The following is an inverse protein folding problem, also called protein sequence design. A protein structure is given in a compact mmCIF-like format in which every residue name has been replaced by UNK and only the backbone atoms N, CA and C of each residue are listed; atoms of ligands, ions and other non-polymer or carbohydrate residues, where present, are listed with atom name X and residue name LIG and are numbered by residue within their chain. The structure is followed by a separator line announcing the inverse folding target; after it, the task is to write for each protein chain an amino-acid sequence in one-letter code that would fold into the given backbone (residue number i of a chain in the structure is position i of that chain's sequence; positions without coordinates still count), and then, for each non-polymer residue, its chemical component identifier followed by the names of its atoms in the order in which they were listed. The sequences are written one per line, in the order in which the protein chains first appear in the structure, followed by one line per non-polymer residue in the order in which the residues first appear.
data_IF_044046950607
#
_entry.id   IF_044046950607
#
_cell.length_a   1.000
_cell.length_b   1.000
_cell.length_c   1.000
_cell.angle_alpha   90.00
_cell.angle_beta   90.00
_cell.angle_gamma   90.00
#
_symmetry.space_group_name_H-M   'P 1'
#
loop_
_entity.id
_entity.type
_entity.pdbx_description
1 polymer ?
#
# COMPACT_ATOMS: atom_id res chain seq x y z
N UNK A 1 -6.88 -8.17 -4.81
CA UNK A 1 -5.73 -7.38 -5.54
C UNK A 1 -5.88 -6.28 -6.32
N UNK A 2 -5.85 -5.20 -6.23
CA UNK A 2 -5.86 -4.09 -6.87
C UNK A 2 -5.81 -3.76 -8.48
N UNK A 3 -6.03 -3.21 -9.23
CA UNK A 3 -5.78 -2.78 -10.44
C UNK A 3 -4.37 -2.24 -10.29
N UNK A 4 -3.67 -2.64 -11.53
CA UNK A 4 -2.08 -1.72 -11.61
C UNK A 4 -2.19 -0.39 -11.81
N UNK A 5 -1.72 0.49 -10.81
CA UNK A 5 -2.09 2.01 -11.08
C UNK A 5 -0.72 2.59 -10.14
N UNK A 6 -0.66 4.16 -10.20
CA UNK A 6 0.32 4.70 -9.78
C UNK A 6 0.41 5.26 -8.32
N UNK A 7 1.17 5.02 -7.61
CA UNK A 7 1.10 5.86 -6.04
C UNK A 7 0.86 6.91 -6.12
N UNK A 8 -0.06 7.41 -6.06
CA UNK A 8 -0.24 8.85 -5.68
C UNK A 8 0.67 9.80 -4.92
N UNK A 9 0.89 9.31 -3.59
CA UNK A 9 1.19 9.70 -2.19
C UNK A 9 1.50 8.20 -1.38
N UNK A 10 3.08 8.85 -0.65
CA UNK A 10 3.13 7.82 0.25
C UNK A 10 3.63 8.48 1.46
N UNK A 11 3.36 8.31 2.69
CA UNK A 11 3.75 8.65 3.64
C UNK A 11 4.24 8.07 5.33
N UNK A 12 4.94 8.02 5.77
CA UNK A 12 5.01 7.67 7.23
C UNK A 12 4.32 8.52 8.17
N UNK A 13 3.91 8.31 9.10
CA UNK A 13 2.60 9.00 10.02
C UNK A 13 3.14 8.07 11.47
N UNK A 14 2.91 9.47 12.63
CA UNK A 14 3.72 9.30 13.39
C UNK A 14 2.23 8.15 14.62
N UNK A 15 1.06 8.23 14.20
CA UNK A 15 -0.28 7.27 14.71
C UNK A 15 -0.14 6.25 14.04
N UNK A 16 0.46 5.79 12.85
CA UNK A 16 0.28 4.68 12.16
C UNK A 16 1.61 3.65 12.36
N UNK A 17 1.34 2.08 12.16
CA UNK A 17 2.47 0.93 12.69
C UNK A 17 3.44 1.53 11.24
N UNK A 18 3.52 1.59 10.06
CA UNK A 18 3.85 1.52 8.66
C UNK A 18 3.60 2.43 7.58
N UNK A 19 3.92 2.38 6.55
CA UNK A 19 4.21 2.89 5.44
C UNK A 19 2.55 3.22 4.85
N UNK A 20 2.08 4.50 4.62
CA UNK A 20 0.92 4.58 3.98
C UNK A 20 0.75 5.15 2.68
N UNK A 21 -0.38 4.14 2.07
CA UNK A 21 -0.13 4.68 0.37
C UNK A 21 -1.18 4.48 -0.35
N UNK A 22 -1.52 5.98 -1.16
CA UNK A 22 -2.59 6.01 -1.89
C UNK A 22 -2.24 6.15 -3.58
N UNK A 23 -3.64 5.12 -3.82
CA UNK A 23 -3.34 5.01 -5.10
C UNK A 23 -5.05 5.80 -5.91
N UNK A 24 -5.50 5.92 -6.70
CA UNK A 24 -6.42 7.04 -7.04
C UNK A 24 -7.88 6.09 -7.29
N UNK A 25 -7.92 4.93 -7.60
CA UNK A 25 -8.91 3.87 -7.22
C UNK A 25 -8.85 2.95 -6.08
N UNK A 26 -9.35 3.54 -5.05
CA UNK A 26 -8.51 2.87 -3.43
C UNK A 26 -10.27 1.40 -3.29
N UNK A 27 -9.52 0.83 -2.90
CA UNK A 27 -11.08 -0.06 -2.46
C UNK A 27 -10.70 -1.16 -0.60
N UNK A 28 -11.95 -1.27 -0.37
CA UNK A 28 -12.10 -1.64 0.88
C UNK A 28 -12.73 -3.61 0.83
N UNK A 29 -11.68 -4.21 0.68
CA UNK A 29 -12.46 -5.67 0.17
C UNK A 29 -12.86 -6.32 1.59
N UNK A 30 -12.56 -6.55 2.64
CA UNK A 30 -12.62 -6.59 4.35
C UNK A 30 -13.14 -5.73 4.78
N UNK A 31 -13.79 -4.67 4.48
CA UNK A 31 -14.64 -4.03 5.23
C UNK A 31 -13.55 -3.19 6.06
N UNK A 32 -12.74 -3.05 6.29
CA UNK A 32 -11.57 -2.21 7.52
C UNK A 32 -12.30 -1.10 7.69
N UNK A 33 -13.37 -0.28 7.08
CA UNK A 33 -13.75 0.92 7.25
C UNK A 33 -13.48 1.92 7.10
N UNK A 34 -12.25 2.16 6.84
CA UNK A 34 -11.39 3.13 5.76
C UNK A 34 -10.63 2.98 4.83
N UNK A 35 -11.05 3.44 3.47
CA UNK A 35 -10.13 3.23 2.43
C UNK A 35 -9.88 4.64 2.05
N UNK A 36 -9.31 5.44 2.43
CA UNK A 36 -8.42 6.61 1.88
C UNK A 36 -6.89 6.26 1.99
N UNK A 37 -6.32 5.31 2.56
CA UNK A 37 -5.24 5.00 2.71
C UNK A 37 -4.99 3.43 2.93
N UNK A 38 -4.09 2.79 2.01
CA UNK A 38 -3.94 1.60 2.28
C UNK A 38 -2.53 1.38 3.47
N UNK A 39 -2.52 0.60 4.19
CA UNK A 39 -1.39 0.34 5.12
C UNK A 39 -0.29 -0.95 4.82
N UNK A 40 1.27 -0.47 4.76
CA UNK A 40 1.93 -1.95 4.80
C UNK A 40 2.33 -1.81 6.37
N UNK A 41 2.69 -2.63 6.58
CA UNK A 41 2.61 -2.18 8.55
C UNK A 41 4.53 -2.89 8.20
N UNK A 42 5.16 -2.37 9.73
CA UNK A 42 6.55 -2.85 9.60
C UNK A 42 6.92 -3.80 10.50
N UNK A 43 5.89 -4.64 10.83
CA UNK A 43 6.42 -5.95 10.96
C UNK A 43 6.02 -6.92 9.36
N UNK A 44 5.55 -6.16 8.63
CA UNK A 44 5.89 -7.14 7.61
C UNK A 44 6.87 -7.71 7.45
N UNK A 45 7.17 -8.83 7.12
CA UNK A 45 8.54 -9.69 6.75
C UNK A 45 9.56 -9.01 5.60
N UNK A 46 9.36 -8.44 4.78
CA UNK A 46 9.98 -7.74 3.86
C UNK A 46 9.40 -6.34 3.75
N UNK A 47 9.42 -5.62 4.79
CA UNK A 47 9.03 -4.41 5.32
C UNK A 47 10.10 -3.83 4.30
N UNK A 48 11.28 -3.43 4.10
CA UNK A 48 11.88 -2.61 3.70
C UNK A 48 12.39 -2.70 2.04
N UNK A 49 12.13 -3.93 1.57
CA UNK A 49 12.02 -4.06 0.37
C UNK A 49 11.07 -3.52 -0.38
N UNK A 50 9.90 -3.95 0.24
CA UNK A 50 8.58 -3.38 -0.27
C UNK A 50 8.52 -1.67 -0.32
N UNK A 51 8.57 -1.40 0.90
CA UNK A 51 9.16 0.63 0.64
C UNK A 51 10.09 0.64 -0.32
N UNK A 52 10.97 0.14 -0.46
CA UNK A 52 12.19 0.80 -1.73
C UNK A 52 11.92 0.50 -2.78
N UNK A 53 10.56 -0.88 -3.26
CA UNK A 53 10.00 -0.43 -4.54
C UNK A 53 8.85 0.07 -4.63
N UNK A 54 7.91 0.66 -3.52
CA UNK A 54 7.04 1.48 -3.66
C UNK A 54 7.35 3.37 -4.00
N UNK A 55 8.83 3.12 -3.34
CA UNK A 55 9.82 4.77 -3.64
C UNK A 55 10.02 4.34 -4.96
N UNK A 56 10.61 3.73 -5.45
CA UNK A 56 11.05 3.39 -6.80
C UNK A 56 9.94 3.59 -7.78
N UNK A 57 8.98 3.02 -8.05
CA UNK A 57 7.88 2.98 -8.61
C UNK A 57 7.09 4.58 -8.58
N UNK A 58 7.20 4.92 -7.33
CA UNK A 58 6.58 6.22 -7.40
C UNK A 58 7.54 7.42 -8.49
N UNK A 59 8.69 7.60 -7.64
CA UNK A 59 9.82 8.33 -8.72
C UNK A 59 9.48 8.18 -10.24
N UNK A 60 9.33 6.78 -10.41
CA UNK A 60 9.72 6.28 -12.13
C UNK A 60 8.54 6.64 -12.52
N UNK A 61 7.07 6.94 -12.34
CA UNK A 61 5.58 6.74 -12.17
C UNK A 61 4.92 5.71 -12.38
N UNK A 62 5.52 4.58 -12.41
CA UNK A 62 5.31 2.85 -12.99
C UNK A 62 4.29 2.43 -11.90
N UNK A 63 2.93 1.97 -12.98
CA UNK A 63 2.05 1.77 -11.33
C UNK A 63 2.12 0.11 -10.92
N UNK A 64 1.55 0.14 -10.18
CA UNK A 64 2.00 -1.17 -8.74
C UNK A 64 0.90 -1.47 -8.87
N UNK A 65 0.34 -3.32 -8.56
CA UNK A 65 -0.87 -3.64 -8.26
C UNK A 65 -0.28 -4.05 -6.83
N UNK A 66 -1.58 -4.08 -5.84
CA UNK A 66 -1.70 -3.95 -4.58
C UNK A 66 -2.45 -5.39 -4.31
N UNK A 67 -2.12 -6.61 -3.35
CA UNK A 67 -2.13 -7.77 -2.66
C UNK A 67 -2.90 -6.88 -1.57
N UNK A 68 -4.27 -6.95 -1.22
CA UNK A 68 -4.68 -6.25 0.30
C UNK A 68 -5.45 -7.12 0.85
N UNK A 69 -4.98 -7.78 2.23
CA UNK A 69 -5.33 -9.30 2.73
C UNK A 69 -5.31 -8.26 4.43
N UNK A 70 -6.98 -8.15 5.10
CA UNK A 70 -7.04 -7.94 6.40
C UNK A 70 -6.74 -6.36 6.56
N UNK A 71 -6.80 -6.19 7.77
CA UNK A 71 -6.92 -5.06 8.23
C UNK A 71 -5.88 -4.62 9.77
N UNK A 72 -4.87 -3.53 9.46
CA UNK A 72 -4.65 -2.63 9.91
C UNK A 72 -5.13 -1.56 10.32
N UNK A 73 -5.04 -1.35 11.77
CA UNK A 73 -5.38 0.19 12.41
C UNK A 73 -7.21 0.72 11.96
N UNK A 74 -8.13 -0.10 10.94
CA UNK A 74 -9.20 0.20 9.97
C UNK A 74 -8.90 0.52 8.85
N UNK A 75 -7.30 0.04 8.37
CA UNK A 75 -6.90 0.34 6.91
C UNK A 75 -6.83 -1.29 6.26
N UNK A 76 -6.86 -0.92 5.01
CA UNK A 76 -6.96 -1.85 4.60
C UNK A 76 -5.45 -2.62 4.66
N UNK A 77 -4.77 -3.82 4.73
CA UNK A 77 -3.56 -3.95 4.58
C UNK A 77 -2.94 -4.58 3.92
N UNK A 78 -1.95 -4.14 3.22
CA UNK A 78 -0.60 -4.81 2.03
C UNK A 78 -0.08 -5.92 2.64
N UNK A 79 0.00 -7.32 2.09
CA UNK A 79 0.74 -8.16 1.54
C UNK A 79 1.08 -8.74 0.81
N UNK A 80 0.97 -8.11 -0.28
CA UNK A 80 1.74 -8.06 -1.57
C UNK A 80 2.04 -7.01 -2.93
N UNK A 81 3.04 -7.15 -3.01
CA UNK A 81 2.96 -5.85 -4.51
C UNK A 81 3.55 -6.87 -5.19
N UNK A 82 2.77 -6.25 -6.86
CA UNK A 82 3.46 -7.25 -8.04
C UNK A 82 3.52 -5.18 -9.04
N UNK A 83 4.86 -5.77 -9.44
CA UNK A 83 4.95 -4.59 -10.59
C UNK A 83 5.30 -5.19 -11.80
N UNK A 84 4.32 -4.40 -12.80
CA UNK A 84 4.73 -5.09 -14.07
C UNK A 84 5.17 -4.38 -15.07
N UNK A 85 5.97 -4.90 -15.59
CA UNK A 85 6.90 -3.57 -16.59
C UNK A 85 6.08 -3.96 -18.00
#
# INVERSE_FOLDING_TARGET
MTLPQKVNQYQFYKTHTGLLIRQAAMVDPDKCGRKDLYILDKSHPHYSEIVALVLAAHIAEQPLALYLDGCVQGLPAISHIYSNK
#
